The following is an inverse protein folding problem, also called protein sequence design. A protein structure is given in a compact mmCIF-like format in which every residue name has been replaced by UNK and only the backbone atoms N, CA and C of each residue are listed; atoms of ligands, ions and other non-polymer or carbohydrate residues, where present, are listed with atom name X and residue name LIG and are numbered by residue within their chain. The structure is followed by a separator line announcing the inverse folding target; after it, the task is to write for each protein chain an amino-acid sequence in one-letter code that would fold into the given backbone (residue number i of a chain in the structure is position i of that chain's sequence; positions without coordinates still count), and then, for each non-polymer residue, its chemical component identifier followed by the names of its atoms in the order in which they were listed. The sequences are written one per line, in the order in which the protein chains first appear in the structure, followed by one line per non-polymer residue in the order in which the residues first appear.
data_IF_650808096942
#
_entry.id   IF_650808096942
#
_cell.length_a   1.000
_cell.length_b   1.000
_cell.length_c   1.000
_cell.angle_alpha   90.00
_cell.angle_beta   90.00
_cell.angle_gamma   90.00
#
_symmetry.space_group_name_H-M   'P 1'
#
loop_
_entity.id
_entity.type
_entity.pdbx_description
1 polymer ?
#
# COMPACT_ATOMS: atom_id res chain seq x y z
N UNK A 1 -33.59 -4.68 -11.76
CA UNK A 1 -32.34 -5.14 -12.21
C UNK A 1 -30.85 -5.15 -11.35
N UNK A 2 -30.65 -5.49 -10.81
CA UNK A 2 -29.63 -5.12 -10.02
C UNK A 2 -28.71 -5.02 -10.96
N UNK A 3 -28.07 -3.76 -10.58
CA UNK A 3 -26.70 -3.40 -11.47
C UNK A 3 -25.63 -4.13 -10.54
N UNK A 4 -24.95 -5.16 -11.01
CA UNK A 4 -23.65 -5.70 -10.79
C UNK A 4 -22.61 -4.90 -11.12
N UNK A 5 -22.44 -3.88 -9.87
CA UNK A 5 -21.25 -3.31 -9.80
C UNK A 5 -20.28 -4.05 -9.24
N UNK A 6 -19.21 -4.73 -10.23
CA UNK A 6 -18.19 -5.20 -9.92
C UNK A 6 -17.07 -4.79 -9.43
N UNK A 7 -17.06 -5.03 -8.28
CA UNK A 7 -16.10 -4.62 -7.08
C UNK A 7 -15.09 -4.74 -7.41
N UNK A 8 -14.17 -4.10 -8.27
CA UNK A 8 -12.81 -4.81 -8.39
C UNK A 8 -11.88 -4.23 -7.03
N UNK A 9 -11.67 -5.51 -6.64
CA UNK A 9 -10.67 -5.34 -5.26
C UNK A 9 -9.77 -4.09 -5.74
N UNK A 10 -10.14 -3.57 -4.77
CA UNK A 10 -9.07 -2.24 -4.67
C UNK A 10 -7.33 -2.40 -4.72
N UNK A 11 -6.91 -1.90 -5.32
CA UNK A 11 -5.09 -2.53 -5.69
C UNK A 11 -4.55 -1.74 -4.82
N UNK A 12 -3.04 -2.20 -4.71
CA UNK A 12 -2.17 -1.41 -4.29
C UNK A 12 -0.84 -1.60 -5.11
N UNK A 13 0.07 -0.33 -5.22
CA UNK A 13 0.86 0.02 -5.91
C UNK A 13 1.74 0.21 -5.17
N UNK A 14 3.37 -0.13 -5.25
CA UNK A 14 4.23 -0.44 -4.04
C UNK A 14 5.69 0.03 -5.37
N UNK A 15 6.48 0.99 -4.26
CA UNK A 15 7.71 1.87 -4.51
C UNK A 15 8.32 0.58 -3.59
N UNK A 16 9.46 0.20 -3.85
CA UNK A 16 10.81 -0.76 -3.24
C UNK A 16 12.11 -0.03 -4.01
N UNK A 17 12.98 0.71 -3.10
CA UNK A 17 14.09 1.21 -4.14
C UNK A 17 15.20 1.37 -3.56
N UNK A 18 16.21 1.69 -3.49
CA UNK A 18 18.03 2.18 -2.91
C UNK A 18 17.58 3.71 -2.58
N UNK A 19 18.22 4.24 -1.35
CA UNK A 19 18.09 5.78 -1.29
C UNK A 19 19.19 5.40 0.06
N UNK A 20 19.99 6.48 -0.21
CA UNK A 20 21.62 6.24 0.64
C UNK A 20 21.76 5.08 0.83
N UNK A 21 22.21 4.79 1.91
CA UNK A 21 22.42 3.46 3.14
C UNK A 21 21.56 2.66 3.14
N UNK A 22 19.84 2.65 2.87
CA UNK A 22 19.25 2.25 2.65
C UNK A 22 18.32 1.73 1.62
N UNK A 23 17.14 1.33 2.00
CA UNK A 23 16.28 1.11 1.36
C UNK A 23 14.33 2.03 1.68
N UNK A 24 14.77 2.53 0.70
CA UNK A 24 12.92 3.88 0.54
C UNK A 24 11.88 2.01 0.13
N UNK A 25 11.01 2.34 1.08
CA UNK A 25 9.43 1.57 0.59
C UNK A 25 8.03 2.27 1.06
N UNK A 26 7.18 1.71 -0.02
CA UNK A 26 6.54 2.75 0.09
C UNK A 26 5.16 1.98 -0.60
N UNK A 27 3.72 2.17 0.11
CA UNK A 27 2.37 1.36 0.13
C UNK A 27 1.80 2.66 -1.08
N UNK A 28 1.10 2.61 -1.69
CA UNK A 28 0.26 3.19 -2.77
C UNK A 28 -1.31 2.63 -2.95
N UNK A 29 -2.28 3.76 -2.33
CA UNK A 29 -3.37 3.14 -2.70
C UNK A 29 -3.77 3.40 -4.30
N UNK A 30 -4.26 2.00 -5.01
CA UNK A 30 -4.29 2.49 -6.90
C UNK A 30 -5.44 3.32 -6.95
N UNK A 31 -6.37 3.50 -6.15
CA UNK A 31 -7.20 4.49 -6.88
C UNK A 31 -7.30 5.95 -6.69
N UNK A 32 -6.47 6.51 -6.36
CA UNK A 32 -6.19 7.48 -5.59
C UNK A 32 -4.88 8.23 -5.93
N UNK A 33 -3.65 7.00 -5.88
CA UNK A 33 -2.12 7.56 -5.41
C UNK A 33 -1.90 7.60 -4.78
N UNK A 34 -2.99 7.76 -3.45
CA UNK A 34 -2.49 8.00 -1.85
C UNK A 34 -1.16 7.39 -1.72
N UNK A 35 -0.10 7.91 -0.58
CA UNK A 35 0.18 7.22 0.16
C UNK A 35 -0.10 6.69 1.81
N UNK A 36 -0.06 5.49 1.44
CA UNK A 36 -1.06 4.39 2.65
C UNK A 36 -0.13 4.47 3.35
N UNK A 37 1.04 3.93 3.73
CA UNK A 37 2.41 3.98 4.51
C UNK A 37 3.51 3.62 3.80
N UNK A 38 4.67 4.43 4.14
CA UNK A 38 6.20 4.70 4.40
C UNK A 38 6.90 4.12 5.18
N UNK A 39 8.31 4.02 4.39
CA UNK A 39 9.51 3.77 5.69
C UNK A 39 11.22 3.68 4.71
N UNK A 40 11.99 3.58 6.06
CA UNK A 40 13.42 3.16 5.06
C UNK A 40 13.79 2.07 6.12
N UNK A 41 14.22 1.20 5.32
CA UNK A 41 14.98 -0.17 5.93
C UNK A 41 16.88 -0.56 5.92
N UNK A 42 17.11 -1.34 6.34
CA UNK A 42 18.62 -1.24 6.59
C UNK A 42 18.72 -2.59 4.92
N UNK A 43 17.72 -2.99 4.49
CA UNK A 43 17.75 -3.83 3.51
C UNK A 43 16.23 -3.98 2.54
N UNK A 44 16.82 -4.51 1.55
CA UNK A 44 15.54 -4.92 0.50
C UNK A 44 14.77 -5.86 0.99
N UNK A 45 15.33 -6.62 1.92
CA UNK A 45 14.58 -7.73 2.08
C UNK A 45 13.92 -7.55 3.45
N UNK A 46 14.40 -6.54 3.91
CA UNK A 46 13.57 -5.79 5.13
C UNK A 46 12.39 -4.73 4.93
N UNK A 47 12.52 -4.04 4.01
CA UNK A 47 11.63 -3.47 2.92
C UNK A 47 10.92 -4.00 2.48
N UNK A 48 11.03 -5.42 2.01
CA UNK A 48 9.89 -5.80 1.31
C UNK A 48 9.20 -6.66 2.31
N UNK A 49 9.44 -7.46 3.62
CA UNK A 49 8.74 -7.61 4.43
C UNK A 49 7.80 -6.49 5.18
N UNK A 50 8.47 -5.52 5.13
CA UNK A 50 7.15 -4.19 5.53
C UNK A 50 6.39 -4.12 4.76
N UNK A 51 6.68 -4.13 3.38
CA UNK A 51 5.18 -3.99 2.60
C UNK A 51 4.43 -5.18 2.95
N UNK A 52 4.56 -6.02 2.84
CA UNK A 52 3.90 -7.62 2.52
C UNK A 52 3.22 -7.39 4.33
N UNK A 53 3.69 -7.27 5.23
CA UNK A 53 3.24 -6.72 6.64
C UNK A 53 1.89 -5.98 6.13
N UNK A 54 2.56 -4.78 5.61
CA UNK A 54 1.52 -3.87 5.47
C UNK A 54 -0.17 -4.13 4.84
N UNK A 55 0.46 -4.58 3.39
CA UNK A 55 -0.92 -5.43 3.08
C UNK A 55 -1.27 -6.05 3.47
N UNK A 56 -0.79 -7.27 4.38
CA UNK A 56 -1.57 -8.28 5.03
C UNK A 56 -2.42 -7.73 5.78
N UNK A 57 -1.90 -6.96 6.59
CA UNK A 57 -2.61 -6.33 8.24
C UNK A 57 -4.34 -5.45 7.43
N UNK A 58 -3.73 -5.11 6.10
CA UNK A 58 -5.29 -4.42 6.02
C UNK A 58 -4.91 -3.02 5.95
N UNK A 59 -3.95 -2.80 7.22
CA UNK A 59 -3.60 -0.82 7.03
C UNK A 59 -4.18 -0.19 5.77
N UNK A 60 -3.93 -0.78 4.70
CA UNK A 60 -4.56 -0.20 3.10
C UNK A 60 -5.85 -0.41 3.08
N UNK A 61 -7.18 -0.84 3.71
CA UNK A 61 -8.21 -0.97 4.12
C UNK A 61 -8.97 0.10 4.69
N UNK A 62 -8.02 0.84 5.75
CA UNK A 62 -8.81 1.39 6.79
C UNK A 62 -8.79 3.19 6.56
N UNK A 63 -8.49 3.40 5.49
CA UNK A 63 -8.70 5.32 5.37
C UNK A 63 -9.71 4.95 4.09
N UNK A 64 -10.61 3.92 4.10
CA UNK A 64 -11.86 4.57 3.45
C UNK A 64 -13.10 4.28 4.34
N UNK A 65 -13.89 5.18 5.29
CA UNK A 65 -14.87 5.51 6.15
C UNK A 65 -15.36 6.79 5.59
N UNK A 66 -16.11 6.87 5.31
CA UNK A 66 -16.99 7.59 4.11
C UNK A 66 -17.34 8.86 4.92
N UNK A 67 -17.41 10.25 4.25
CA UNK A 67 -18.38 11.42 4.65
C UNK A 67 -19.15 12.10 3.86
N UNK A 68 -20.90 12.05 4.93
CA UNK A 68 -21.98 11.69 4.89
C UNK A 68 -22.23 12.94 3.72
#
# INVERSE_FOLDING_TARGET
MLNEKTMIPSGYDWILRPEGDGWRWKAIGRDDGAVLVEGVAGSRAEGAAFLARAISLGVLSQMQVPAA
#
